data_IF_192357519882
#
_entry.id   IF_192357519882
#
_cell.length_a   1.000
_cell.length_b   1.000
_cell.length_c   1.000
_cell.angle_alpha   90.00
_cell.angle_beta   90.00
_cell.angle_gamma   90.00
#
_symmetry.space_group_name_H-M   'P 1'
#
loop_
_entity.id
_entity.type
_entity.pdbx_description
1 polymer ?
#
# COMPACT_ATOMS: atom_id res chain seq x y z
N UNK A 1 21.68 -43.26 32.52
CA UNK A 1 20.43 -41.84 33.54
C UNK A 1 20.01 -41.25 32.36
N UNK A 2 18.88 -40.91 32.24
CA UNK A 2 17.74 -40.46 31.09
C UNK A 2 17.74 -39.18 31.30
N UNK A 3 17.88 -37.73 30.66
CA UNK A 3 17.55 -36.54 30.80
C UNK A 3 15.94 -36.61 30.13
N UNK A 4 15.31 -36.23 30.62
CA UNK A 4 14.31 -35.50 29.75
C UNK A 4 14.17 -34.04 29.71
N UNK A 5 13.64 -33.82 28.49
CA UNK A 5 13.60 -32.35 27.81
C UNK A 5 12.27 -32.31 26.87
N UNK A 6 11.71 -31.74 28.17
CA UNK A 6 10.25 -31.33 27.51
C UNK A 6 10.68 -29.97 26.88
N UNK A 7 9.47 -29.91 25.29
CA UNK A 7 9.72 -28.47 24.89
C UNK A 7 8.75 -27.52 25.17
N UNK A 8 9.21 -26.38 25.51
CA UNK A 8 8.75 -24.92 26.05
C UNK A 8 8.50 -24.46 24.36
N UNK A 9 6.45 -24.17 24.20
CA UNK A 9 5.91 -23.94 23.30
C UNK A 9 5.72 -22.29 23.75
N UNK A 10 6.41 -21.33 23.17
CA UNK A 10 6.47 -19.69 23.22
C UNK A 10 4.85 -19.38 23.17
N UNK A 11 3.85 -18.93 23.64
CA UNK A 11 2.33 -17.99 23.67
C UNK A 11 3.21 -16.98 22.57
N UNK A 12 2.84 -17.14 21.64
CA UNK A 12 2.46 -15.89 20.48
C UNK A 12 1.33 -14.59 21.26
N UNK A 13 1.74 -13.87 21.85
CA UNK A 13 0.62 -12.57 21.69
C UNK A 13 0.71 -11.57 20.97
N UNK A 14 -0.41 -11.72 20.01
CA UNK A 14 -0.90 -11.10 18.74
C UNK A 14 -1.01 -9.81 19.53
N UNK A 15 -0.49 -9.15 19.41
CA UNK A 15 -1.17 -7.26 19.87
C UNK A 15 -1.50 -7.18 18.62
N UNK A 16 -2.75 -7.36 18.34
CA UNK A 16 -3.57 -6.62 17.27
C UNK A 16 -3.50 -4.65 17.60
N UNK A 17 -2.86 -4.20 16.96
CA UNK A 17 -2.24 -3.07 16.77
C UNK A 17 -4.04 -2.57 16.04
N UNK A 18 -4.69 -1.84 17.23
CA UNK A 18 -6.22 -1.36 16.45
C UNK A 18 -6.20 -0.40 15.71
N UNK A 19 -5.79 -0.36 14.40
CA UNK A 19 -5.95 1.35 13.70
C UNK A 19 -5.48 0.62 12.19
N UNK A 20 -6.37 -0.32 11.32
CA UNK A 20 -6.58 0.05 9.88
C UNK A 20 -8.09 0.54 10.14
N UNK A 21 -8.54 1.95 10.17
CA UNK A 21 -9.08 2.33 9.77
C UNK A 21 -9.35 2.58 7.77
N UNK A 22 -10.01 1.78 7.68
CA UNK A 22 -10.13 1.66 6.28
C UNK A 22 -10.53 2.86 5.75
N UNK A 23 -9.77 3.13 4.97
CA UNK A 23 -10.24 4.74 3.95
C UNK A 23 -10.74 4.03 3.11
N UNK A 24 -12.14 4.96 2.62
CA UNK A 24 -12.76 4.51 1.74
C UNK A 24 -12.60 5.02 0.46
N UNK A 25 -12.69 4.78 -0.61
CA UNK A 25 -12.38 5.78 -1.66
C UNK A 25 -12.79 7.18 -1.56
N UNK A 26 -14.22 7.32 -1.39
CA UNK A 26 -14.68 8.72 -0.77
C UNK A 26 -13.76 9.41 0.09
N UNK A 27 -12.81 8.74 1.02
CA UNK A 27 -12.23 9.78 1.88
C UNK A 27 -10.76 10.18 1.25
N UNK A 28 -10.44 9.38 -0.07
CA UNK A 28 -9.51 10.44 -0.98
C UNK A 28 -9.89 11.26 -2.14
N UNK A 29 -10.96 10.89 -2.67
CA UNK A 29 -11.80 11.93 -3.36
C UNK A 29 -12.57 13.05 -2.88
N UNK A 30 -12.69 13.20 -1.41
CA UNK A 30 -12.69 13.57 -0.64
C UNK A 30 -11.65 15.43 -0.03
N UNK A 31 -10.61 14.72 -0.59
CA UNK A 31 -9.63 15.68 -0.59
C UNK A 31 -9.17 16.03 -1.69
N UNK A 32 -9.49 15.65 -2.96
CA UNK A 32 -9.88 16.28 -4.21
C UNK A 32 -9.80 17.50 -5.10
N UNK A 33 -9.41 18.68 -5.27
CA UNK A 33 -9.74 19.42 -5.86
C UNK A 33 -10.65 19.47 -7.28
N UNK A 34 -10.77 19.90 -8.39
CA UNK A 34 -11.47 20.55 -9.29
C UNK A 34 -10.80 19.57 -10.43
N UNK A 35 -9.29 19.72 -10.13
CA UNK A 35 -8.58 19.12 -11.56
C UNK A 35 -8.07 17.84 -10.91
N UNK A 36 -7.77 17.53 -10.27
CA UNK A 36 -7.49 16.24 -9.49
C UNK A 36 -9.26 15.70 -9.71
N UNK A 37 -9.81 16.03 -9.56
CA UNK A 37 -11.21 15.30 -9.72
C UNK A 37 -11.73 14.93 -11.35
N UNK A 38 -11.47 15.49 -12.21
CA UNK A 38 -11.63 15.50 -13.58
C UNK A 38 -10.60 14.43 -14.09
N UNK A 39 -9.27 14.53 -13.77
CA UNK A 39 -8.30 13.57 -13.95
C UNK A 39 -9.05 11.94 -13.49
N UNK A 40 -9.59 12.19 -12.50
CA UNK A 40 -9.50 10.69 -11.31
C UNK A 40 -11.08 10.35 -12.43
N UNK A 41 -12.25 11.23 -12.96
CA UNK A 41 -13.16 10.94 -13.70
C UNK A 41 -12.95 10.75 -14.96
N UNK A 42 -12.18 11.08 -15.53
CA UNK A 42 -11.32 10.94 -16.98
C UNK A 42 -10.51 9.30 -17.22
N UNK A 43 -10.34 8.99 -15.80
CA UNK A 43 -9.95 7.31 -15.95
C UNK A 43 -10.53 6.34 -15.69
N UNK A 44 -12.20 7.01 -15.45
CA UNK A 44 -12.96 5.95 -15.37
C UNK A 44 -13.85 6.05 -16.78
N UNK A 45 -13.33 4.75 -17.54
CA UNK A 45 -14.02 4.55 -18.74
C UNK A 45 -15.91 4.08 -19.06
N UNK A 46 -15.85 3.78 -17.77
CA UNK A 46 -17.73 2.81 -17.80
C UNK A 46 -18.34 4.31 -17.10
N UNK A 47 -18.32 5.46 -17.18
CA UNK A 47 -18.92 7.30 -16.90
C UNK A 47 -19.03 7.34 -18.21
N UNK A 48 -18.73 6.89 -19.47
CA UNK A 48 -19.20 7.70 -20.54
C UNK A 48 -18.79 9.11 -20.74
N UNK A 49 -18.38 9.51 -20.40
CA UNK A 49 -18.11 11.51 -20.14
C UNK A 49 -16.93 11.95 -21.28
N UNK A 50 -18.11 12.64 -21.96
CA UNK A 50 -16.85 13.35 -23.01
C UNK A 50 -15.84 14.31 -22.62
N UNK A 51 -15.23 15.35 -23.23
CA UNK A 51 -14.70 16.38 -22.73
C UNK A 51 -15.51 18.01 -22.14
N UNK A 52 -16.69 17.92 -22.98
CA UNK A 52 -17.85 19.10 -22.93
C UNK A 52 -18.12 19.00 -21.38
N UNK A 53 -18.79 17.51 -21.02
CA UNK A 53 -19.34 16.91 -19.95
C UNK A 53 -18.06 17.39 -18.65
N UNK A 54 -16.97 16.87 -18.92
CA UNK A 54 -15.91 17.51 -17.57
C UNK A 54 -15.22 18.77 -17.83
N UNK A 55 -15.63 19.70 -18.66
CA UNK A 55 -15.66 20.96 -18.52
C UNK A 55 -16.71 21.63 -18.37
N UNK A 56 -17.51 20.98 -18.03
CA UNK A 56 -18.87 21.57 -17.46
C UNK A 56 -18.70 21.58 -15.27
N UNK A 57 -17.88 19.71 -15.35
CA UNK A 57 -17.61 20.17 -13.79
C UNK A 57 -16.49 21.27 -13.31
N UNK A 58 -15.78 21.31 -14.18
CA UNK A 58 -14.80 22.56 -14.50
C UNK A 58 -15.37 23.83 -13.97
N UNK A 59 -16.27 24.24 -15.21
CA UNK A 59 -16.89 25.69 -15.05
C UNK A 59 -17.69 25.77 -13.82
N UNK A 60 -18.08 24.48 -13.66
CA UNK A 60 -18.92 24.56 -12.09
C UNK A 60 -18.13 24.53 -10.97
N UNK A 61 -16.83 24.33 -10.75
CA UNK A 61 -15.80 24.12 -9.51
C UNK A 61 -16.09 23.64 -8.98
N UNK A 62 -16.93 22.14 -9.17
CA UNK A 62 -16.98 21.05 -8.26
C UNK A 62 -15.60 20.42 -7.98
N UNK A 63 -15.23 20.19 -6.72
CA UNK A 63 -14.31 19.92 -6.01
C UNK A 63 -14.70 18.05 -5.08
N UNK A 64 -14.08 17.26 -4.43
CA UNK A 64 -14.12 15.91 -4.88
C UNK A 64 -15.37 16.02 -3.35
N UNK A 65 -14.95 16.46 -2.82
CA UNK A 65 -16.19 16.91 -1.80
C UNK A 65 -17.42 17.18 -2.35
N UNK A 66 -17.65 18.37 -2.75
CA UNK A 66 -19.19 18.29 -3.95
C UNK A 66 -19.48 17.43 -4.25
N UNK A 67 -18.48 16.93 -4.89
CA UNK A 67 -19.19 15.66 -6.20
C UNK A 67 -19.52 15.02 -5.32
N UNK A 68 -19.25 14.06 -3.98
CA UNK A 68 -19.79 13.55 -3.26
C UNK A 68 -21.30 13.63 -2.68
N UNK A 69 -21.84 14.80 -2.47
CA UNK A 69 -22.56 15.30 -2.58
C UNK A 69 -23.70 15.31 -3.63
N UNK A 70 -23.21 15.76 -5.10
CA UNK A 70 -24.58 16.43 -5.36
C UNK A 70 -25.12 15.19 -6.11
N UNK A 71 -26.87 15.41 -6.36
CA UNK A 71 -27.14 14.63 -6.73
C UNK A 71 -27.76 14.59 -8.79
N UNK A 72 -27.69 13.62 -9.52
CA UNK A 72 -28.53 13.74 -10.13
C UNK A 72 -29.39 15.07 -10.93
N UNK A 73 -30.18 15.35 -10.38
CA UNK A 73 -30.92 16.82 -10.50
C UNK A 73 -30.14 17.89 -10.32
N UNK A 74 -29.24 18.17 -9.18
CA UNK A 74 -28.26 19.22 -9.28
C UNK A 74 -26.75 19.02 -10.75
N UNK A 75 -26.62 18.14 -11.30
CA UNK A 75 -25.90 17.96 -12.31
C UNK A 75 -26.45 18.07 -13.73
N UNK A 76 -27.96 17.56 -13.89
CA UNK A 76 -28.59 18.37 -14.64
C UNK A 76 -28.65 19.89 -14.87
N UNK A 77 -28.93 20.48 -13.30
CA UNK A 77 -28.97 21.67 -13.54
C UNK A 77 -27.56 22.29 -13.97
N UNK A 78 -26.35 21.80 -14.11
CA UNK A 78 -25.42 22.70 -14.30
C UNK A 78 -25.05 22.21 -15.80
N UNK A 79 -25.60 21.81 -16.53
CA UNK A 79 -26.19 21.42 -17.70
C UNK A 79 -25.57 20.06 -18.33
N UNK A 80 -25.44 19.26 -17.49
CA UNK A 80 -24.80 17.58 -18.13
C UNK A 80 -26.35 17.10 -18.51
N UNK A 81 -26.31 16.69 -19.57
CA UNK A 81 -27.23 15.78 -20.26
C UNK A 81 -27.22 14.14 -19.00
N UNK A 82 -28.97 14.18 -19.05
CA UNK A 82 -29.31 12.90 -18.19
C UNK A 82 -28.52 11.71 -18.12
N UNK A 83 -27.78 11.12 -19.33
CA UNK A 83 -26.78 9.78 -18.95
C UNK A 83 -25.56 9.90 -18.59
N UNK A 84 -24.83 11.06 -18.20
CA UNK A 84 -23.61 11.70 -17.83
C UNK A 84 -24.11 12.30 -16.11
N UNK A 85 -25.37 12.46 -16.61
CA UNK A 85 -25.77 13.45 -14.73
C UNK A 85 -26.07 11.63 -14.18
N UNK A 86 -26.73 10.39 -14.56
CA UNK A 86 -27.28 9.69 -13.82
C UNK A 86 -25.77 9.00 -13.29
N UNK A 87 -24.81 8.86 -14.48
CA UNK A 87 -23.72 8.09 -13.97
C UNK A 87 -22.92 8.53 -13.08
N UNK A 88 -22.74 10.24 -13.26
CA UNK A 88 -21.79 10.83 -12.33
C UNK A 88 -22.45 10.51 -10.81
N UNK A 89 -23.89 10.45 -10.67
CA UNK A 89 -24.47 10.39 -9.64
C UNK A 89 -24.36 9.06 -9.08
N UNK A 90 -23.99 7.95 -9.49
CA UNK A 90 -24.32 6.33 -9.27
C UNK A 90 -22.80 6.28 -9.06
N UNK A 91 -22.23 6.54 -9.53
CA UNK A 91 -20.62 6.10 -9.20
C UNK A 91 -20.23 6.89 -8.06
N UNK A 92 -20.31 8.46 -8.00
CA UNK A 92 -20.50 8.50 -6.42
C UNK A 92 -20.86 8.28 -4.72
N UNK A 93 -22.26 7.55 -5.24
CA UNK A 93 -23.09 6.23 -4.49
C UNK A 93 -21.79 5.25 -4.36
N UNK A 94 -21.56 4.82 -5.28
CA UNK A 94 -20.69 3.49 -5.24
C UNK A 94 -19.48 3.87 -4.56
N UNK A 95 -18.41 4.76 -4.64
CA UNK A 95 -17.54 5.59 -4.37
C UNK A 95 -17.36 5.65 -2.93
N UNK A 96 -18.85 5.66 -2.22
CA UNK A 96 -19.10 5.61 -0.59
C UNK A 96 -18.65 4.59 -0.55
N UNK A 97 -19.46 3.42 -0.87
CA UNK A 97 -19.63 2.07 -0.47
C UNK A 97 -18.28 1.14 -0.73
N UNK A 98 -17.31 1.29 -2.08
CA UNK A 98 -16.35 1.14 -2.19
C UNK A 98 -15.35 1.28 -1.00
N UNK A 99 -15.40 0.44 0.14
CA UNK A 99 -13.96 0.01 1.17
C UNK A 99 -12.96 -0.06 0.05
N UNK A 100 -11.81 0.97 0.53
CA UNK A 100 -10.46 0.39 -0.15
C UNK A 100 -10.50 -1.20 0.51
N UNK A 101 -9.76 -1.96 -0.39
CA UNK A 101 -8.96 -3.44 0.44
C UNK A 101 -8.19 -2.93 0.44
N UNK A 102 -8.23 -2.97 1.88
CA UNK A 102 -6.82 -3.18 2.73
C UNK A 102 -5.66 -3.71 2.11
N UNK A 103 -4.90 -3.09 2.06
CA UNK A 103 -3.30 -3.98 1.41
C UNK A 103 -3.58 -5.22 1.56
N UNK A 104 -3.64 -5.47 2.28
CA UNK A 104 -3.95 -7.14 2.98
C UNK A 104 -4.73 -7.85 2.45
N UNK A 105 -5.10 -7.98 1.57
CA UNK A 105 -6.10 -8.24 0.29
C UNK A 105 -5.89 -8.28 -0.75
N UNK A 106 -4.35 -7.65 -1.43
CA UNK A 106 -3.80 -7.68 -2.65
C UNK A 106 -2.91 -9.18 -2.40
N UNK A 107 -3.65 -10.53 -2.42
CA UNK A 107 -2.78 -11.47 -2.36
C UNK A 107 -2.40 -11.93 -1.17
N UNK A 108 -2.84 -13.51 -0.55
CA UNK A 108 -2.21 -13.99 0.58
C UNK A 108 -1.00 -14.04 -0.07
N UNK A 109 0.50 -14.00 0.64
CA UNK A 109 1.77 -14.69 0.12
C UNK A 109 1.66 -15.60 -0.59
N UNK A 110 1.17 -16.56 -0.25
CA UNK A 110 0.72 -18.04 -1.17
C UNK A 110 0.47 -17.36 -2.66
N UNK A 111 -0.51 -16.50 -2.50
CA UNK A 111 -1.61 -16.22 -4.18
C UNK A 111 0.06 -15.82 -4.93
N UNK A 112 0.69 -14.78 -4.42
CA UNK A 112 1.69 -13.59 -5.46
C UNK A 112 2.79 -14.77 -5.47
N UNK A 113 2.92 -16.09 -4.32
CA UNK A 113 4.06 -17.13 -4.68
C UNK A 113 3.75 -18.05 -6.07
N UNK A 114 2.32 -18.65 -5.76
CA UNK A 114 1.58 -19.37 -6.69
C UNK A 114 2.04 -18.49 -8.36
N UNK A 115 1.44 -16.84 -8.87
CA UNK A 115 1.90 -16.19 -9.81
C UNK A 115 3.50 -16.11 -10.32
N UNK A 116 4.29 -16.44 -9.24
CA UNK A 116 5.27 -16.71 -9.65
C UNK A 116 6.73 -18.05 -9.82
N UNK A 117 5.33 -18.94 -10.12
CA UNK A 117 5.43 -20.33 -9.99
C UNK A 117 6.15 -20.73 -9.40
N UNK A 118 6.06 -20.41 -7.96
CA UNK A 118 6.21 -21.09 -6.71
C UNK A 118 5.32 -21.87 -5.74
N UNK A 119 5.06 -22.79 -6.27
CA UNK A 119 3.81 -23.79 -6.00
C UNK A 119 4.45 -23.97 -4.74
N UNK A 120 3.96 -24.04 -3.19
CA UNK A 120 3.83 -24.34 -1.69
C UNK A 120 5.23 -25.06 -1.63
N UNK A 121 5.68 -26.14 -2.32
CA UNK A 121 6.92 -27.07 -1.79
C UNK A 121 8.32 -26.87 -2.21
N UNK A 122 8.35 -25.45 -2.81
CA UNK A 122 9.78 -25.13 -3.83
C UNK A 122 10.12 -23.67 -3.08
N UNK A 123 10.52 -23.55 -2.10
CA UNK A 123 11.80 -22.45 -1.62
C UNK A 123 12.78 -23.09 -2.05
N UNK A 124 13.43 -24.23 -2.23
CA UNK A 124 14.73 -25.08 -2.78
C UNK A 124 14.57 -24.37 -4.09
N UNK A 125 13.68 -24.10 -4.84
CA UNK A 125 13.61 -23.76 -6.13
C UNK A 125 13.85 -22.19 -6.37
N UNK A 126 13.83 -21.39 -5.40
CA UNK A 126 14.19 -19.73 -5.39
C UNK A 126 15.65 -19.77 -5.78
N UNK A 127 16.27 -19.48 -6.58
CA UNK A 127 17.42 -18.76 -7.15
C UNK A 127 17.94 -18.06 -5.92
N UNK A 128 18.53 -18.68 -5.15
CA UNK A 128 19.66 -18.12 -4.46
C UNK A 128 19.98 -16.66 -5.31
N UNK A 129 20.10 -15.66 -4.86
CA UNK A 129 20.50 -14.26 -5.56
C UNK A 129 22.09 -14.61 -4.48
N UNK A 130 22.79 -14.97 -5.23
CA UNK A 130 24.48 -14.53 -4.71
C UNK A 130 24.44 -12.67 -5.49
N UNK A 131 24.08 -11.96 -4.76
CA UNK A 131 24.68 -10.43 -4.41
C UNK A 131 26.39 -10.79 -5.35
N UNK A 132 26.62 -9.91 -6.02
CA UNK A 132 27.73 -9.32 -6.24
C UNK A 132 28.47 -9.30 -4.96
N UNK A 133 29.64 -9.59 -4.68
CA UNK A 133 30.02 -9.31 -3.36
C UNK A 133 31.62 -8.14 -3.88
N UNK A 134 31.67 -6.93 -3.11
CA UNK A 134 32.75 -5.97 -3.12
C UNK A 134 33.47 -5.99 -2.09
N UNK A 135 34.46 -6.14 -2.09
CA UNK A 135 35.46 -6.31 -1.41
C UNK A 135 35.58 -3.95 -0.70
N UNK A 136 34.96 -4.09 0.45
CA UNK A 136 34.91 -3.10 1.02
C UNK A 136 36.00 -2.49 2.12
N UNK A 137 36.99 -1.77 1.69
CA UNK A 137 38.56 -1.86 2.70
C UNK A 137 37.51 -1.07 3.93
N UNK A 138 38.48 -1.81 4.89
CA UNK A 138 37.80 -0.94 5.79
C UNK A 138 38.75 0.66 6.07
N UNK A 139 39.23 1.07 5.59
CA UNK A 139 39.45 2.45 5.53
C UNK A 139 38.80 3.18 4.61
N UNK A 140 37.64 3.06 3.97
CA UNK A 140 36.53 3.47 3.38
C UNK A 140 35.77 4.54 4.24
N UNK A 141 35.93 5.70 4.08
CA UNK A 141 35.87 6.93 5.40
C UNK A 141 33.92 6.31 5.09
N UNK A 142 32.80 6.54 3.84
CA UNK A 142 31.55 6.08 3.94
C UNK A 142 31.31 4.62 4.61
N UNK A 143 31.85 3.87 4.61
CA UNK A 143 31.79 2.73 5.12
C UNK A 143 31.91 3.07 6.99
N UNK A 144 32.91 3.49 7.19
CA UNK A 144 33.17 3.78 9.02
C UNK A 144 31.91 4.29 9.06
N UNK A 145 31.46 5.87 8.59
CA UNK A 145 30.86 6.73 8.91
C UNK A 145 29.24 5.74 8.61
N UNK A 146 28.70 4.99 7.92
CA UNK A 146 28.00 4.16 7.93
C UNK A 146 27.81 3.43 9.13
N UNK A 147 28.74 2.19 9.43
CA UNK A 147 29.00 2.03 9.85
C UNK A 147 28.48 2.24 11.76
N UNK A 148 29.34 3.30 11.46
CA UNK A 148 29.26 3.95 13.06
C UNK A 148 27.43 4.77 13.31
N UNK A 149 26.95 5.17 11.94
CA UNK A 149 25.52 5.89 12.59
C UNK A 149 24.29 4.38 12.60
N UNK A 150 24.70 3.50 11.59
CA UNK A 150 24.02 1.73 12.48
C UNK A 150 24.60 1.45 13.89
N UNK A 151 25.68 1.44 14.59
CA UNK A 151 25.81 1.37 15.82
C UNK A 151 25.23 1.78 16.32
N UNK A 152 25.52 3.70 16.59
CA UNK A 152 24.63 4.80 17.08
C UNK A 152 23.24 4.50 17.41
N UNK A 153 22.46 4.04 16.31
CA UNK A 153 21.31 3.51 16.47
C UNK A 153 20.83 2.36 17.46
N UNK A 154 21.81 1.34 17.00
CA UNK A 154 21.62 -0.25 17.78
C UNK A 154 21.78 0.13 19.37
N UNK A 155 22.65 1.01 19.30
CA UNK A 155 22.85 1.54 21.07
C UNK A 155 21.82 2.26 21.59
N UNK A 156 21.44 3.25 20.67
CA UNK A 156 20.43 4.70 21.28
C UNK A 156 18.99 4.08 20.72
N UNK A 157 18.62 3.34 19.91
CA UNK A 157 16.87 3.29 19.41
C UNK A 157 16.70 1.91 20.54
N UNK A 158 15.69 2.28 21.10
CA UNK A 158 14.56 1.13 21.50
C UNK A 158 14.00 0.01 20.53
N UNK A 159 14.77 -0.90 19.98
CA UNK A 159 14.33 -2.34 19.42
C UNK A 159 14.98 -3.09 20.58
N UNK A 160 14.05 -3.88 20.63
CA UNK A 160 13.62 -5.15 21.16
C UNK A 160 14.83 -6.41 20.84
N UNK A 161 15.82 -6.68 21.37
CA UNK A 161 15.87 -8.00 20.64
C UNK A 161 16.37 -8.84 19.76
N UNK A 162 17.43 -8.02 19.11
CA UNK A 162 17.94 -8.69 17.55
C UNK A 162 18.92 -9.90 18.49
N UNK A 163 18.59 -11.35 18.60
CA UNK A 163 19.45 -12.36 18.80
C UNK A 163 19.78 -12.68 17.50
N UNK A 164 21.39 -11.72 17.55
CA UNK A 164 22.72 -12.34 16.21
C UNK A 164 22.82 -14.02 16.22
N UNK A 165 22.58 -14.93 15.99
CA UNK A 165 23.53 -15.84 15.10
C UNK A 165 24.74 -15.29 14.59
N UNK A 166 26.02 -16.15 15.07
CA UNK A 166 26.88 -15.00 14.26
C UNK A 166 27.25 -15.83 13.16
N UNK A 167 27.21 -15.52 11.72
CA UNK A 167 27.85 -16.00 10.42
C UNK A 167 29.60 -16.25 11.30
N UNK A 168 30.26 -16.81 11.72
CA UNK A 168 31.72 -17.01 11.51
C UNK A 168 32.16 -16.59 10.12
N UNK A 169 32.61 -15.30 10.11
CA UNK A 169 33.70 -14.70 9.04
C UNK A 169 34.76 -15.16 9.20
N UNK A 170 34.90 -15.86 8.34
CA UNK A 170 36.95 -16.47 8.36
C UNK A 170 37.24 -15.21 7.68
N UNK A 171 38.25 -14.59 9.04
CA UNK A 171 39.27 -13.30 8.13
C UNK A 171 40.51 -14.33 7.76
N UNK A 172 41.35 -14.50 6.68
CA UNK A 172 42.77 -15.16 6.45
C UNK A 172 43.37 -13.86 6.19
#
# INVERSE_FOLDING_TARGET
MSETSTPYTPASTSTSVAGNESVSLADDIKKYDTAKLIDFLRGEKDLGLDDEDLEIIRKRKINGRAFLKTSKEEFERYGLEGGPATNLADFAKECKDKKLKAFSSYLSLSEVLAECGLDSDGIDSIPLFSPPTYEIQDSNKVFKRCMEEIFGRLRYGTFSRIVWRPCVMNMS
#
